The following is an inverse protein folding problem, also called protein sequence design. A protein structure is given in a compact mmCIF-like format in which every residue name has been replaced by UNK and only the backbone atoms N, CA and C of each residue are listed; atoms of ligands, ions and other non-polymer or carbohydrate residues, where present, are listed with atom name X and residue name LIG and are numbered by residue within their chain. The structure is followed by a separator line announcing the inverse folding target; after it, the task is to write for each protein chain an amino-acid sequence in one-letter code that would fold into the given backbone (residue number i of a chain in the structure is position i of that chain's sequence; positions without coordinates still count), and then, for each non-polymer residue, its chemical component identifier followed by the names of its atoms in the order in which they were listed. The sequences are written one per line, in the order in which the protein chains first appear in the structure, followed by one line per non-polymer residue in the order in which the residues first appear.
data_IF_263930421179
#
_entry.id   IF_263930421179
#
_cell.length_a   1.000
_cell.length_b   1.000
_cell.length_c   1.000
_cell.angle_alpha   90.00
_cell.angle_beta   90.00
_cell.angle_gamma   90.00
#
_symmetry.space_group_name_H-M   'P 1'
#
loop_
_entity.id
_entity.type
_entity.pdbx_description
1 polymer ?
#
# COMPACT_ATOMS: atom_id res chain seq x y z
N UNK A 1 -20.93 -19.51 -6.22
CA UNK A 1 -20.51 -19.88 -5.10
C UNK A 1 -21.21 -19.25 -4.21
N UNK A 2 -21.70 -20.11 -3.03
CA UNK A 2 -22.22 -19.50 -1.73
C UNK A 2 -21.58 -19.46 -0.43
N UNK A 3 -21.81 -18.22 -0.25
CA UNK A 3 -21.38 -17.66 1.56
C UNK A 3 -21.29 -18.69 2.07
N UNK A 4 -20.87 -19.08 3.12
CA UNK A 4 -20.63 -19.55 4.58
C UNK A 4 -20.53 -18.89 6.11
N UNK A 5 -21.88 -18.43 6.24
CA UNK A 5 -21.87 -17.98 7.58
C UNK A 5 -21.96 -18.61 8.97
N UNK A 6 -21.29 -18.12 10.10
CA UNK A 6 -21.05 -18.79 11.35
C UNK A 6 -22.63 -18.89 11.65
N UNK A 7 -22.64 -19.68 13.00
CA UNK A 7 -24.33 -20.03 13.72
C UNK A 7 -24.88 -18.96 14.26
N UNK A 8 -24.16 -17.57 14.34
CA UNK A 8 -24.70 -16.18 14.38
C UNK A 8 -24.98 -15.47 13.16
N UNK A 9 -24.19 -15.64 11.85
CA UNK A 9 -24.70 -15.21 10.69
C UNK A 9 -23.73 -14.31 10.05
N UNK A 10 -22.54 -14.68 10.96
CA UNK A 10 -21.45 -13.53 10.39
C UNK A 10 -20.75 -14.18 10.01
N UNK A 11 -19.85 -13.62 8.95
CA UNK A 11 -19.01 -13.85 8.39
C UNK A 11 -17.56 -12.80 8.62
N UNK A 12 -16.69 -13.35 8.71
CA UNK A 12 -15.25 -12.30 9.04
C UNK A 12 -14.55 -11.89 7.81
N UNK A 13 -14.33 -10.67 7.93
CA UNK A 13 -14.04 -9.61 6.17
C UNK A 13 -13.11 -8.76 6.85
N UNK A 14 -11.62 -9.32 6.53
CA UNK A 14 -10.57 -8.62 6.59
C UNK A 14 -10.44 -7.37 5.65
N UNK A 15 -10.20 -6.39 5.67
CA UNK A 15 -10.14 -4.77 5.01
C UNK A 15 -8.97 -4.79 4.97
N UNK A 16 -8.42 -4.67 3.74
CA UNK A 16 -7.09 -4.41 3.24
C UNK A 16 -7.13 -2.89 2.32
N UNK A 17 -6.05 -2.22 2.40
CA UNK A 17 -5.57 -0.84 1.66
C UNK A 17 -5.34 -1.72 -0.18
N UNK A 18 -6.28 -0.59 -0.87
CA UNK A 18 -5.80 -1.12 -1.89
C UNK A 18 -4.56 -1.26 -2.53
N UNK A 19 -3.75 0.20 -2.49
CA UNK A 19 -2.53 0.69 -3.10
C UNK A 19 -1.73 -0.14 -2.36
N UNK A 20 -1.37 -0.40 -0.85
CA UNK A 20 -0.32 -0.88 -0.22
C UNK A 20 -0.42 -1.87 0.56
N UNK A 21 -1.52 -2.46 0.10
CA UNK A 21 -2.06 -4.03 0.72
C UNK A 21 -1.71 -4.03 2.37
N UNK A 22 -1.81 -3.03 3.10
CA UNK A 22 -1.89 -3.32 4.23
C UNK A 22 -3.15 -4.05 5.13
N UNK A 23 -3.42 -4.61 5.84
CA UNK A 23 -4.08 -5.12 6.59
C UNK A 23 -4.51 -4.04 7.46
N UNK A 24 -5.88 -3.41 7.10
CA UNK A 24 -6.57 -2.15 8.20
C UNK A 24 -7.31 -2.85 9.64
N UNK A 25 -8.19 -3.53 9.47
CA UNK A 25 -9.03 -4.19 10.37
C UNK A 25 -9.60 -5.45 9.98
N UNK A 26 -9.67 -6.26 10.92
CA UNK A 26 -10.97 -7.10 11.22
C UNK A 26 -12.09 -6.85 11.34
N UNK A 27 -13.28 -7.17 11.04
CA UNK A 27 -14.67 -7.07 11.18
C UNK A 27 -15.50 -8.00 10.54
N UNK A 28 -16.56 -7.90 11.10
CA UNK A 28 -17.78 -8.92 11.11
C UNK A 28 -18.68 -8.19 9.77
N UNK A 29 -19.35 -9.03 8.86
CA UNK A 29 -20.63 -9.04 8.11
C UNK A 29 -21.50 -10.26 8.63
N UNK A 30 -22.94 -9.74 8.31
CA UNK A 30 -24.00 -10.40 8.20
C UNK A 30 -24.43 -10.31 6.47
N UNK A 31 -25.21 -11.36 5.89
CA UNK A 31 -25.94 -10.84 4.73
C UNK A 31 -26.30 -9.37 4.45
N UNK A 32 -27.29 -8.94 5.30
CA UNK A 32 -27.74 -7.28 5.14
C UNK A 32 -26.59 -6.13 5.10
N UNK A 33 -25.50 -6.05 6.23
CA UNK A 33 -23.97 -5.43 5.81
C UNK A 33 -23.66 -5.54 4.98
N UNK A 34 -23.33 -7.17 4.18
CA UNK A 34 -22.59 -6.92 2.98
C UNK A 34 -23.79 -6.84 1.86
N UNK A 35 -24.99 -7.31 1.76
CA UNK A 35 -25.48 -6.77 0.81
C UNK A 35 -25.29 -4.46 0.58
N UNK A 36 -25.64 -4.25 1.51
CA UNK A 36 -25.55 -2.79 2.06
C UNK A 36 -24.12 -2.33 1.36
N UNK A 37 -22.68 -3.24 1.87
CA UNK A 37 -21.51 -2.67 1.39
C UNK A 37 -21.68 -2.84 -0.22
N UNK A 38 -22.27 -3.15 -1.14
CA UNK A 38 -22.15 -4.00 -2.17
C UNK A 38 -23.34 -2.50 -2.90
N UNK A 39 -24.26 -2.77 -2.30
CA UNK A 39 -25.18 -1.15 -2.84
C UNK A 39 -24.59 0.40 -2.60
N UNK A 40 -24.05 0.27 -1.38
CA UNK A 40 -23.45 1.30 -1.30
C UNK A 40 -22.07 2.13 -1.72
N UNK A 41 -21.29 0.72 -2.00
CA UNK A 41 -19.62 1.02 -2.73
C UNK A 41 -19.39 1.55 -1.51
N UNK A 42 -19.66 1.03 0.10
CA UNK A 42 -18.46 1.65 0.94
C UNK A 42 -18.62 0.29 2.17
N UNK A 43 -17.75 0.02 2.87
CA UNK A 43 -17.93 -0.79 3.96
C UNK A 43 -18.65 -0.17 5.43
N UNK A 44 -19.83 -1.47 5.01
CA UNK A 44 -21.00 -1.77 6.22
C UNK A 44 -20.86 -2.74 6.85
N UNK A 45 -20.52 -2.80 8.32
CA UNK A 45 -20.41 -3.90 9.01
C UNK A 45 -21.38 -4.13 9.73
N UNK A 46 -21.34 -5.19 10.76
CA UNK A 46 -22.07 -5.94 12.00
C UNK A 46 -21.29 -5.57 13.27
N UNK A 47 -21.71 -4.28 13.94
CA UNK A 47 -20.86 -4.89 15.25
C UNK A 47 -21.58 -5.81 16.32
N UNK A 48 -20.71 -6.98 16.30
CA UNK A 48 -21.02 -7.80 17.55
C UNK A 48 -21.22 -7.71 18.95
N UNK A 49 -20.82 -6.18 19.33
CA UNK A 49 -20.81 -5.40 20.45
C UNK A 49 -21.72 -4.79 20.74
N UNK A 50 -22.35 -4.22 19.96
CA UNK A 50 -23.48 -2.95 19.70
C UNK A 50 -24.71 -3.76 19.40
N UNK A 51 -24.90 -4.87 19.17
CA UNK A 51 -25.37 -5.72 17.49
C UNK A 51 -26.60 -4.92 16.77
N UNK A 52 -25.42 -4.01 16.11
CA UNK A 52 -26.35 -2.99 15.31
C UNK A 52 -25.58 -2.95 14.08
N UNK A 53 -25.70 -2.16 12.92
CA UNK A 53 -25.06 -1.93 11.31
C UNK A 53 -24.25 -0.76 11.50
N UNK A 54 -23.44 -1.10 11.31
CA UNK A 54 -22.36 -0.14 11.35
C UNK A 54 -21.10 0.67 10.25
N UNK A 55 -21.84 1.91 9.63
CA UNK A 55 -21.08 2.49 8.61
C UNK A 55 -19.79 2.71 8.77
N UNK A 56 -18.58 2.20 8.06
CA UNK A 56 -17.30 3.00 8.49
C UNK A 56 -17.16 3.89 8.22
N UNK A 57 -16.72 4.70 9.42
CA UNK A 57 -16.90 6.91 8.59
C UNK A 57 -17.80 7.45 8.74
N UNK A 58 -19.11 7.29 9.38
CA UNK A 58 -20.30 7.78 9.66
C UNK A 58 -20.09 8.96 10.57
N UNK A 59 -18.93 8.46 11.76
CA UNK A 59 -19.08 10.01 12.46
C UNK A 59 -17.54 10.59 12.24
N UNK A 60 -16.74 9.55 11.66
CA UNK A 60 -15.24 10.17 11.43
C UNK A 60 -14.95 10.56 10.16
N UNK A 61 -15.64 10.44 9.44
CA UNK A 61 -15.50 10.85 7.87
C UNK A 61 -14.31 9.71 7.22
N UNK A 62 -13.92 9.21 8.17
CA UNK A 62 -12.83 8.10 7.26
C UNK A 62 -13.82 7.19 6.91
N UNK A 63 -14.34 7.06 5.33
CA UNK A 63 -14.84 6.68 4.19
C UNK A 63 -14.23 5.05 4.16
N UNK A 64 -14.40 3.99 3.46
CA UNK A 64 -13.66 2.97 2.94
C UNK A 64 -14.62 2.79 1.33
N UNK A 65 -14.45 2.86 0.70
CA UNK A 65 -14.65 2.79 -0.65
C UNK A 65 -14.34 1.16 -1.36
N UNK A 66 -15.37 0.80 -1.17
CA UNK A 66 -14.98 -0.56 -1.83
C UNK A 66 -14.34 -0.89 -2.84
N UNK A 67 -13.24 -1.52 -3.54
CA UNK A 67 -12.54 -1.94 -4.79
C UNK A 67 -12.77 -3.37 -5.32
N UNK A 68 -12.99 -4.18 -4.08
CA UNK A 68 -13.51 -5.81 -4.10
C UNK A 68 -13.52 -6.22 -3.25
N UNK A 69 -14.31 -7.43 -2.88
CA UNK A 69 -14.95 -8.43 -1.93
C UNK A 69 -14.45 -9.76 -2.88
N UNK A 70 -13.43 -10.44 -1.82
CA UNK A 70 -13.14 -11.89 -2.41
C UNK A 70 -13.56 -12.96 -1.39
N UNK A 71 -13.86 -14.10 -1.72
CA UNK A 71 -13.95 -14.68 -0.58
C UNK A 71 -12.71 -16.06 -0.49
N UNK A 72 -12.44 -16.64 0.43
CA UNK A 72 -11.42 -17.61 0.86
C UNK A 72 -11.91 -18.52 -0.45
N UNK A 73 -11.16 -19.77 -0.19
CA UNK A 73 -11.30 -21.04 -0.81
C UNK A 73 -12.42 -22.35 -0.37
N UNK A 74 -12.67 -21.71 0.45
CA UNK A 74 -14.21 -22.80 1.24
C UNK A 74 -15.34 -21.67 1.67
N UNK A 75 -15.31 -20.87 1.48
CA UNK A 75 -16.06 -19.37 1.47
C UNK A 75 -16.64 -19.01 2.74
N UNK A 76 -15.94 -19.00 3.69
CA UNK A 76 -16.16 -18.63 4.98
C UNK A 76 -15.54 -17.00 5.73
N UNK A 77 -14.76 -16.76 4.54
CA UNK A 77 -13.99 -15.00 5.88
C UNK A 77 -14.00 -14.65 4.00
N UNK A 78 -14.00 -13.27 4.05
CA UNK A 78 -13.64 -12.52 3.04
C UNK A 78 -12.68 -11.61 3.22
N UNK A 79 -12.19 -11.17 2.04
CA UNK A 79 -11.24 -9.75 1.60
C UNK A 79 -11.99 -8.84 1.40
N UNK A 80 -11.98 -7.66 1.80
CA UNK A 80 -12.76 -6.58 1.41
C UNK A 80 -11.27 -5.47 1.08
N UNK A 81 -11.05 -5.26 0.04
CA UNK A 81 -9.98 -4.11 -0.62
C UNK A 81 -10.82 -2.98 -0.80
N UNK A 82 -10.20 -2.15 -0.09
CA UNK A 82 -10.45 -0.46 -0.19
C UNK A 82 -9.55 0.85 -0.46
N UNK A 83 -10.23 1.57 -0.67
CA UNK A 83 -9.49 2.90 -0.70
C UNK A 83 -9.77 3.64 0.31
N UNK A 84 -9.43 3.99 1.38
CA UNK A 84 -9.62 4.70 2.61
C UNK A 84 -9.52 5.91 2.43
N UNK A 85 -10.36 7.03 2.91
CA UNK A 85 -10.22 8.13 3.30
C UNK A 85 -9.88 8.68 4.71
N UNK A 86 -8.30 8.87 4.75
CA UNK A 86 -7.96 9.00 6.28
C UNK A 86 -8.07 7.88 7.13
N UNK A 87 -7.36 7.77 8.30
CA UNK A 87 -6.76 6.66 9.53
C UNK A 87 -7.96 5.44 9.11
N UNK A 88 -7.92 4.08 9.07
CA UNK A 88 -8.81 3.05 9.40
C UNK A 88 -9.29 3.01 11.04
N UNK A 89 -8.25 2.56 11.78
CA UNK A 89 -8.02 2.96 13.35
C UNK A 89 -9.04 4.51 14.01
N UNK A 90 -9.83 3.87 14.72
CA UNK A 90 -10.41 5.31 15.39
C UNK A 90 -9.48 5.77 16.76
N UNK A 91 -8.39 5.13 16.60
CA UNK A 91 -7.03 5.69 17.52
C UNK A 91 -6.28 7.28 16.76
N UNK A 92 -6.39 7.15 15.20
CA UNK A 92 -5.83 7.94 14.46
C UNK A 92 -4.62 7.32 13.45
N UNK A 93 -4.74 5.90 13.91
CA UNK A 93 -3.24 4.76 13.20
C UNK A 93 -3.90 4.42 11.92
N UNK A 94 -3.21 4.03 10.87
CA UNK A 94 -3.40 3.90 9.73
C UNK A 94 -3.98 2.40 9.19
N UNK A 95 -3.67 1.40 10.70
CA UNK A 95 -4.82 0.30 10.56
C UNK A 95 -4.64 0.16 11.94
N UNK A 96 -5.64 -0.81 12.46
CA UNK A 96 -5.86 -1.18 13.17
C UNK A 96 -4.59 -2.40 14.33
N UNK A 97 -3.73 -3.01 13.25
CA UNK A 97 -2.84 -4.04 13.56
C UNK A 97 -1.52 -2.74 13.96
N UNK A 98 -1.07 -2.49 15.13
CA UNK A 98 0.42 -2.00 15.13
C UNK A 98 1.05 -2.18 16.46
N UNK A 99 0.20 -3.62 17.38
CA UNK A 99 0.63 -4.12 18.62
C UNK A 99 1.64 -5.08 17.76
N UNK A 100 2.80 -4.82 18.22
CA UNK A 100 3.73 -6.59 17.86
C UNK A 100 3.80 -7.31 18.46
N UNK A 101 3.82 -8.18 18.47
CA UNK A 101 3.03 -9.43 19.24
C UNK A 101 4.62 -10.47 19.23
N UNK A 102 4.70 -10.87 18.31
CA UNK A 102 5.68 -11.44 17.69
C UNK A 102 6.80 -10.75 15.85
N UNK A 103 7.73 -10.92 16.38
CA UNK A 103 9.14 -10.39 14.93
C UNK A 103 10.02 -11.35 14.97
N UNK A 104 10.23 -11.98 13.93
CA UNK A 104 11.08 -12.86 13.79
C UNK A 104 12.70 -12.34 14.03
N UNK A 105 13.37 -12.67 15.07
CA UNK A 105 15.08 -12.21 14.67
C UNK A 105 15.54 -12.32 13.35
N UNK A 106 15.34 -13.41 12.72
CA UNK A 106 16.36 -13.99 11.38
C UNK A 106 15.22 -13.77 10.06
N UNK A 107 14.17 -13.18 10.07
CA UNK A 107 13.33 -12.98 9.07
C UNK A 107 13.03 -11.45 9.09
N UNK A 108 13.63 -10.84 8.37
CA UNK A 108 13.68 -9.29 8.36
C UNK A 108 12.37 -9.11 7.63
N UNK A 109 11.36 -8.39 8.18
CA UNK A 109 10.06 -7.56 7.14
C UNK A 109 10.40 -6.75 6.07
N UNK A 110 10.07 -6.89 4.89
CA UNK A 110 10.25 -5.95 3.73
C UNK A 110 9.45 -5.30 3.05
N UNK A 111 8.95 -4.35 2.92
CA UNK A 111 7.72 -3.51 1.85
C UNK A 111 8.22 -2.40 1.05
N UNK A 112 7.69 -1.86 -0.33
CA UNK A 112 8.10 -0.90 -0.66
C UNK A 112 7.75 0.59 0.39
N UNK A 113 6.68 0.25 0.81
CA UNK A 113 5.89 1.27 1.61
C UNK A 113 6.54 1.23 2.93
N UNK A 114 7.66 0.60 3.31
CA UNK A 114 8.14 0.11 4.95
C UNK A 114 9.51 1.08 4.76
N UNK A 115 10.31 1.01 3.28
CA UNK A 115 11.26 1.47 2.78
C UNK A 115 11.45 2.85 2.63
N UNK A 116 10.32 3.27 1.87
CA UNK A 116 9.76 4.77 1.64
C UNK A 116 9.59 5.31 2.86
N UNK A 117 8.90 5.06 4.16
CA UNK A 117 8.81 5.24 5.35
C UNK A 117 10.33 5.69 6.09
N UNK A 118 11.12 4.51 6.11
CA UNK A 118 12.22 4.35 6.80
C UNK A 118 13.01 5.50 6.07
N UNK A 119 12.96 5.93 4.58
CA UNK A 119 13.50 7.06 3.86
C UNK A 119 13.09 8.42 4.30
N UNK A 120 11.87 8.32 4.71
CA UNK A 120 11.11 9.47 5.20
C UNK A 120 11.35 9.85 6.41
N UNK A 121 11.79 9.47 7.54
CA UNK A 121 11.87 9.27 8.49
C UNK A 121 13.30 9.70 8.65
N UNK A 122 14.47 9.46 7.98
CA UNK A 122 15.84 9.57 7.87
C UNK A 122 15.96 11.34 7.56
N UNK A 123 14.87 11.56 6.23
CA UNK A 123 14.82 13.40 5.67
C UNK A 123 13.94 13.75 7.58
N UNK A 124 13.06 13.60 8.02
CA UNK A 124 12.50 13.96 8.95
C UNK A 124 13.96 14.08 10.20
N UNK A 125 14.42 13.09 10.92
CA UNK A 125 15.07 12.75 11.67
C UNK A 125 16.69 12.32 11.12
N UNK A 126 17.18 13.09 11.21
CA UNK A 126 18.86 13.26 10.22
C UNK A 126 19.45 12.19 11.40
N UNK A 127 20.21 10.98 10.75
CA UNK A 127 20.85 10.08 11.95
C UNK A 127 22.03 10.10 11.20
N UNK A 128 23.24 10.61 12.21
CA UNK A 128 24.77 10.29 12.09
C UNK A 128 25.37 9.14 11.15
N UNK A 129 26.03 9.48 10.44
CA UNK A 129 26.70 8.17 9.31
C UNK A 129 25.59 7.91 8.16
N UNK A 130 24.30 7.71 8.52
CA UNK A 130 23.17 7.50 7.39
C UNK A 130 23.67 8.01 5.97
N UNK A 131 24.01 7.05 4.62
CA UNK A 131 23.45 6.91 3.38
C UNK A 131 22.69 8.34 2.80
N UNK A 132 21.31 7.52 3.52
CA UNK A 132 20.37 8.34 3.27
C UNK A 132 20.04 9.64 3.96
N UNK A 133 20.66 9.86 4.41
CA UNK A 133 20.56 11.16 5.29
C UNK A 133 21.83 11.95 5.17
N UNK A 134 22.67 11.70 4.89
CA UNK A 134 23.75 12.36 3.20
C UNK A 134 23.37 12.85 2.02
N UNK A 135 22.45 11.83 1.71
CA UNK A 135 21.67 12.49 0.41
C UNK A 135 20.88 13.56 0.57
N UNK A 136 20.02 13.73 1.26
CA UNK A 136 18.90 14.83 1.51
C UNK A 136 19.82 15.99 1.63
N UNK A 137 21.21 15.96 2.76
CA UNK A 137 21.88 17.00 3.21
C UNK A 137 22.69 18.08 1.92
N UNK A 138 22.66 16.86 1.11
CA UNK A 138 23.67 17.59 -0.41
C UNK A 138 22.65 17.73 -1.31
N UNK A 139 21.29 17.70 -1.31
CA UNK A 139 20.03 18.33 -1.75
C UNK A 139 19.92 17.54 -3.11
N UNK A 140 18.98 18.33 -3.84
CA UNK A 140 18.56 17.54 -4.42
C UNK A 140 18.85 16.99 -6.16
N UNK A 141 20.32 18.05 -6.14
CA UNK A 141 20.86 17.74 -7.51
C UNK A 141 21.64 16.09 -7.29
N UNK A 142 22.24 16.22 -5.86
CA UNK A 142 22.53 14.75 -5.34
C UNK A 142 22.10 13.97 -5.51
N UNK A 143 20.48 13.94 -5.58
CA UNK A 143 19.83 12.65 -5.40
C UNK A 143 19.93 12.32 -6.91
N UNK A 144 19.19 13.29 -7.95
CA UNK A 144 18.78 13.38 -9.23
C UNK A 144 20.25 12.72 -10.00
N UNK A 145 21.55 13.08 -10.01
CA UNK A 145 22.45 12.36 -10.62
C UNK A 145 22.89 11.23 -9.77
N UNK A 146 22.20 10.75 -8.82
CA UNK A 146 22.62 9.23 -8.17
C UNK A 146 21.78 8.17 -9.22
N UNK A 147 19.79 9.12 -9.10
CA UNK A 147 19.36 8.41 -10.12
C UNK A 147 19.83 7.89 -11.77
N UNK A 148 20.13 9.05 -12.09
CA UNK A 148 21.06 8.94 -13.63
C UNK A 148 22.08 7.58 -13.87
N UNK A 149 22.82 7.80 -12.37
CA UNK A 149 23.81 6.43 -12.50
C UNK A 149 23.55 5.62 -12.01
N UNK A 150 22.61 5.00 -11.64
CA UNK A 150 21.84 3.63 -11.23
C UNK A 150 21.16 3.05 -12.23
N UNK A 151 20.27 4.20 -12.95
CA UNK A 151 19.75 4.13 -14.19
C UNK A 151 20.75 3.89 -15.33
N UNK A 152 22.01 4.54 -15.26
CA UNK A 152 23.19 3.63 -16.30
C UNK A 152 23.34 1.96 -16.16
N UNK A 153 24.29 2.29 -14.92
CA UNK A 153 24.13 0.87 -14.72
C UNK A 153 23.40 -0.47 -14.80
N UNK A 154 21.93 -0.41 -14.35
CA UNK A 154 20.96 -1.09 -14.75
C UNK A 154 21.18 -1.50 -16.60
N UNK A 155 21.89 -0.27 -17.33
CA UNK A 155 21.30 -0.67 -18.24
C UNK A 155 22.86 -1.65 -18.99
N UNK A 156 23.42 -1.24 -18.52
CA UNK A 156 24.80 -2.45 -18.74
C UNK A 156 24.95 -3.43 -18.05
N UNK A 157 24.43 -3.59 -16.76
CA UNK A 157 23.98 -5.24 -16.27
C UNK A 157 23.14 -5.67 -17.20
N UNK A 158 22.21 -5.15 -17.89
CA UNK A 158 21.00 -6.11 -18.43
C UNK A 158 21.59 -5.78 -19.93
N UNK A 159 22.34 -5.66 -20.30
CA UNK A 159 23.00 -5.46 -21.57
C UNK A 159 23.83 -6.58 -21.53
N UNK A 160 24.79 -7.08 -20.30
CA UNK A 160 25.50 -8.29 -20.20
C UNK A 160 24.79 -9.64 -19.85
N UNK A 161 23.69 -9.43 -20.03
CA UNK A 161 22.90 -10.72 -19.51
C UNK A 161 23.33 -11.20 -18.08
N UNK A 162 23.87 -10.19 -16.83
CA UNK A 162 24.44 -10.40 -15.79
C UNK A 162 23.12 -10.46 -14.62
N UNK A 163 22.20 -11.65 -14.29
CA UNK A 163 21.24 -11.55 -13.75
C UNK A 163 21.52 -11.21 -12.43
N UNK A 164 22.11 -11.69 -11.59
CA UNK A 164 22.40 -11.36 -10.24
C UNK A 164 23.26 -9.38 -10.21
N UNK A 165 24.02 -9.37 -10.98
CA UNK A 165 23.95 -7.34 -11.48
C UNK A 165 22.93 -6.90 -11.87
N UNK A 166 21.90 -7.40 -12.42
CA UNK A 166 21.18 -6.60 -13.07
C UNK A 166 20.17 -6.24 -11.59
N UNK A 167 19.91 -7.50 -11.01
CA UNK A 167 18.70 -7.53 -9.86
C UNK A 167 19.63 -6.74 -9.02
N UNK A 168 20.33 -6.50 -8.72
CA UNK A 168 21.42 -5.44 -7.82
C UNK A 168 21.52 -3.93 -7.50
N UNK A 169 21.17 -3.56 -9.11
CA UNK A 169 21.36 -1.90 -10.11
C UNK A 169 19.94 -1.84 -10.00
N UNK A 170 19.37 -2.64 -10.10
CA UNK A 170 17.38 -2.02 -10.48
C UNK A 170 17.51 -2.22 -8.83
N UNK A 171 17.78 -2.83 -7.73
CA UNK A 171 17.98 -2.42 -6.68
C UNK A 171 18.15 -1.19 -5.70
N UNK A 172 19.02 -1.07 -6.44
CA UNK A 172 19.78 0.81 -6.03
C UNK A 172 18.81 1.92 -6.88
N UNK A 173 18.99 0.85 -7.84
CA UNK A 173 17.40 2.38 -8.61
C UNK A 173 16.59 2.58 -8.16
N UNK A 174 15.85 1.41 -7.52
CA UNK A 174 14.36 1.99 -7.01
C UNK A 174 14.59 2.43 -5.79
N UNK A 175 15.58 1.89 -4.88
CA UNK A 175 16.25 2.84 -3.77
C UNK A 175 16.44 4.68 -3.88
N UNK A 176 17.03 4.62 -4.86
CA UNK A 176 17.40 6.10 -5.19
C UNK A 176 16.27 6.72 -5.59
N UNK A 177 15.63 6.15 -6.52
CA UNK A 177 14.15 6.61 -6.84
C UNK A 177 13.43 6.90 -5.71
N UNK A 178 13.33 6.04 -4.63
CA UNK A 178 12.19 6.73 -3.23
C UNK A 178 12.63 7.56 -2.71
N UNK A 179 14.23 7.44 -2.57
CA UNK A 179 14.74 8.87 -1.56
C UNK A 179 14.50 10.50 -2.84
N UNK A 180 14.33 9.83 -4.24
CA UNK A 180 14.15 11.52 -4.93
C UNK A 180 12.33 11.81 -4.69
N UNK A 181 11.78 10.41 -4.49
CA UNK A 181 10.28 10.84 -4.15
C UNK A 181 9.95 11.23 -2.63
N UNK A 182 10.34 10.75 -1.88
CA UNK A 182 10.14 12.13 -0.44
C UNK A 182 11.02 13.11 -0.84
N UNK A 183 11.75 13.27 -1.33
CA UNK A 183 12.26 15.04 -1.59
C UNK A 183 11.43 15.74 -2.35
N UNK A 184 10.66 14.75 -3.17
CA UNK A 184 9.83 15.34 -4.12
C UNK A 184 8.29 15.72 -3.44
N UNK A 185 8.00 14.92 -2.69
CA UNK A 185 6.88 14.69 -1.17
C UNK A 185 5.62 14.07 -2.35
N UNK A 186 6.17 13.05 -3.42
CA UNK A 186 5.70 12.33 -4.03
C UNK A 186 5.71 10.98 -3.39
N UNK A 187 5.03 10.38 -2.79
CA UNK A 187 4.05 8.95 -2.26
C UNK A 187 4.01 7.93 -3.36
N UNK A 188 4.28 6.28 -2.36
CA UNK A 188 4.14 5.05 -3.11
C UNK A 188 2.39 5.19 -3.97
N UNK A 189 1.60 5.82 -3.20
CA UNK A 189 -0.08 5.67 -3.35
C UNK A 189 0.13 6.82 -5.17
N UNK A 190 0.61 7.83 -5.30
CA UNK A 190 0.85 8.96 -6.15
C UNK A 190 0.91 7.76 -7.62
N UNK A 191 2.23 7.35 -7.24
CA UNK A 191 2.87 6.54 -8.67
C UNK A 191 1.77 5.10 -8.56
N UNK A 192 1.63 4.30 -7.90
CA UNK A 192 0.66 3.23 -8.28
C UNK A 192 -0.51 3.50 -8.71
N UNK A 193 -1.41 5.27 -7.98
CA UNK A 193 -2.44 6.00 -9.16
C UNK A 193 -2.36 6.15 -10.58
N UNK A 194 -1.15 6.28 -10.79
CA UNK A 194 -0.93 7.11 -12.20
C UNK A 194 -0.18 5.51 -13.16
N UNK A 195 0.27 4.83 -12.55
CA UNK A 195 0.22 3.26 -12.81
C UNK A 195 -1.24 2.67 -13.02
N UNK A 196 -2.18 2.85 -12.30
CA UNK A 196 -3.50 2.61 -12.15
C UNK A 196 -4.10 3.24 -13.70
N UNK A 197 -4.44 4.25 -13.76
CA UNK A 197 -4.48 4.82 -15.10
C UNK A 197 -3.88 4.32 -16.77
N UNK A 198 -2.83 3.99 -16.68
CA UNK A 198 -2.14 3.69 -17.51
C UNK A 198 -2.13 2.15 -18.06
N UNK A 199 -2.97 1.29 -17.11
CA UNK A 199 -2.73 0.11 -17.32
C UNK A 199 -3.81 -0.46 -18.22
N UNK A 200 -5.31 0.24 -18.18
CA UNK A 200 -5.82 0.43 -18.78
C UNK A 200 -6.09 0.92 -20.38
N UNK A 201 -4.85 1.32 -20.84
CA UNK A 201 -4.59 1.73 -21.97
C UNK A 201 -3.15 1.12 -22.76
N UNK A 202 -4.18 0.57 -24.08
CA UNK A 202 -3.71 -0.47 -24.84
C UNK A 202 -2.49 0.19 -25.85
N UNK A 203 -2.91 1.99 -25.97
CA UNK A 203 -1.87 2.48 -27.14
C UNK A 203 -0.99 3.53 -25.68
N UNK A 204 0.34 3.31 -26.71
CA UNK A 204 1.49 4.63 -26.21
C UNK A 204 1.19 5.58 -26.49
N UNK A 205 0.01 6.74 -25.36
CA UNK A 205 -0.43 8.01 -25.98
C UNK A 205 0.94 8.84 -26.03
N UNK A 206 2.04 8.59 -25.37
CA UNK A 206 2.71 9.50 -24.80
C UNK A 206 3.67 9.59 -26.76
N UNK A 207 3.93 8.62 -27.59
CA UNK A 207 4.23 8.59 -28.71
C UNK A 207 3.66 9.44 -29.86
N UNK A 208 2.42 9.48 -29.78
CA UNK A 208 1.56 10.82 -30.53
C UNK A 208 1.91 12.28 -30.20
N UNK A 209 2.36 12.48 -29.15
CA UNK A 209 2.43 13.74 -28.86
C UNK A 209 4.12 14.28 -29.09
N UNK A 210 4.84 13.28 -29.35
CA UNK A 210 6.10 13.53 -30.06
C UNK A 210 6.58 13.53 -31.64
N UNK A 211 5.49 13.56 -32.50
CA UNK A 211 5.71 14.08 -34.36
C UNK A 211 5.07 14.78 -34.02
#
# INVERSE_FOLDING_TARGET
MELKFDEKGLIPAIVQDHYTKQVLTLAYMNAETLALTIAEGRTVFWSRSRQEIWRKGETSGNVQRVVSITADCDADALVVEVVKDGPACHTGAESCFFNEVYISPELKQFSWQGLYELIKGRKDTPTAGSYTTYLFEKGKEKILKKVGEECTEVIIAGENEDKAETVYEISDLAYHVLVLMVSAGITVEDVTRELEKRHVIDHKVKQERMQ
#
